data_IF_738705861942
#
_entry.id   IF_738705861942
#
_cell.length_a   1.000
_cell.length_b   1.000
_cell.length_c   1.000
_cell.angle_alpha   90.00
_cell.angle_beta   90.00
_cell.angle_gamma   90.00
#
_symmetry.space_group_name_H-M   'P 1'
#
loop_
_entity.id
_entity.type
_entity.pdbx_description
1 polymer ?
#
# COMPACT_ATOMS: atom_id res chain seq x y z
N UNK A 1 -3.85 9.71 26.92
CA UNK A 1 -3.96 9.46 26.26
C UNK A 1 -3.90 8.83 24.84
N UNK A 2 -4.42 8.54 23.78
CA UNK A 2 -4.69 7.57 22.98
C UNK A 2 -4.15 8.67 21.61
N UNK A 3 -2.95 8.61 20.74
CA UNK A 3 -2.64 8.50 19.50
C UNK A 3 -2.57 7.56 18.48
N UNK A 4 -3.16 7.85 17.22
CA UNK A 4 -2.81 6.93 15.98
C UNK A 4 -1.53 7.46 15.09
N UNK A 5 -0.45 6.63 14.99
CA UNK A 5 0.23 6.96 13.91
C UNK A 5 -0.16 6.16 12.72
N UNK A 6 -0.14 7.00 11.33
CA UNK A 6 -0.31 6.26 10.26
C UNK A 6 0.72 5.98 9.33
N UNK A 7 1.32 4.89 9.50
CA UNK A 7 2.27 4.56 8.51
C UNK A 7 1.74 4.62 6.71
N UNK A 8 2.40 5.33 5.44
CA UNK A 8 1.36 5.50 4.74
C UNK A 8 2.60 5.04 3.34
N UNK A 9 2.27 4.30 2.66
CA UNK A 9 3.18 3.69 1.49
C UNK A 9 1.83 3.67 0.15
N UNK A 10 3.15 3.06 -0.97
CA UNK A 10 2.96 3.19 -2.40
C UNK A 10 1.44 1.67 -2.19
N UNK A 11 2.28 0.38 -1.32
CA UNK A 11 2.02 -0.86 -1.37
C UNK A 11 2.34 -1.55 -2.68
N UNK A 12 1.55 -2.62 -2.68
CA UNK A 12 2.80 -4.39 -3.54
C UNK A 12 1.32 -4.93 -3.79
N UNK A 13 1.62 -6.16 -5.00
CA UNK A 13 0.66 -7.01 -4.90
C UNK A 13 1.00 -8.14 -3.90
N UNK A 14 0.04 -8.69 -3.16
CA UNK A 14 -0.03 -9.78 -2.35
C UNK A 14 0.29 -10.74 -2.89
N UNK A 15 -0.03 -11.33 -4.27
CA UNK A 15 -0.25 -12.49 -4.69
C UNK A 15 0.19 -11.94 -6.70
N UNK A 16 0.39 -13.15 -7.46
CA UNK A 16 0.77 -13.04 -8.65
C UNK A 16 -0.41 -12.48 -9.39
N UNK A 17 -1.97 -13.15 -9.15
CA UNK A 17 -2.94 -12.88 -9.70
C UNK A 17 -3.12 -11.38 -9.73
N UNK A 18 -2.62 -11.00 -8.40
CA UNK A 18 -3.30 -9.39 -8.26
C UNK A 18 -2.08 -8.47 -8.76
N UNK A 19 -1.13 -8.42 -9.24
CA UNK A 19 -0.28 -7.75 -10.43
C UNK A 19 -0.98 -7.03 -11.37
N UNK A 20 -1.55 -7.25 -11.82
CA UNK A 20 -2.08 -6.31 -12.94
C UNK A 20 -3.38 -5.97 -12.29
N UNK A 21 -4.32 -5.86 -11.67
CA UNK A 21 -5.19 -4.98 -10.91
C UNK A 21 -4.47 -4.20 -9.90
N UNK A 22 -3.15 -4.56 -9.16
CA UNK A 22 -2.01 -3.41 -8.70
C UNK A 22 -1.57 -2.37 -9.61
N UNK A 23 -0.89 -2.69 -10.80
CA UNK A 23 -0.58 -1.95 -11.58
C UNK A 23 -1.54 -0.90 -12.69
N UNK A 24 -2.88 -1.60 -13.18
CA UNK A 24 -3.96 -0.56 -13.12
C UNK A 24 -4.10 0.71 -11.94
N UNK A 25 -3.84 0.33 -10.57
CA UNK A 25 -4.15 1.13 -9.98
C UNK A 25 -3.49 1.97 -9.56
N UNK A 26 -1.95 1.86 -9.72
CA UNK A 26 -0.68 2.68 -9.63
C UNK A 26 -0.83 3.78 -10.72
N UNK A 27 -1.37 3.24 -12.35
CA UNK A 27 -1.00 3.71 -13.59
C UNK A 27 -2.45 4.87 -13.36
N UNK A 28 -3.42 4.59 -12.83
CA UNK A 28 -4.78 5.60 -12.79
C UNK A 28 -4.89 6.18 -11.59
N UNK A 29 -3.71 6.59 -10.98
CA UNK A 29 -3.55 7.32 -10.56
C UNK A 29 -3.10 9.11 -11.33
N UNK A 30 -3.72 9.77 -10.75
CA UNK A 30 -3.75 11.31 -11.55
C UNK A 30 -2.20 11.88 -11.24
N UNK A 31 -1.88 11.37 -9.99
CA UNK A 31 -0.35 11.40 -9.35
C UNK A 31 0.91 11.05 -10.81
N UNK A 32 0.02 9.81 -11.48
CA UNK A 32 1.32 9.17 -12.32
C UNK A 32 1.38 9.53 -13.22
N UNK A 33 -0.38 9.57 -14.11
CA UNK A 33 -0.58 9.64 -14.91
C UNK A 33 -1.57 10.94 -15.27
N UNK A 34 -0.98 12.16 -15.42
CA UNK A 34 -1.78 13.39 -15.32
C UNK A 34 -2.97 13.72 -16.01
N UNK A 35 -3.29 12.78 -16.40
CA UNK A 35 -4.64 13.11 -18.10
C UNK A 35 -5.80 12.81 -17.39
N UNK A 36 -7.08 13.67 -17.62
CA UNK A 36 -8.29 13.39 -17.88
C UNK A 36 -8.78 12.20 -17.51
N UNK A 37 -9.79 11.63 -16.76
CA UNK A 37 -10.44 10.60 -16.44
C UNK A 37 -10.65 9.07 -17.29
N UNK A 38 -11.11 9.91 -18.33
CA UNK A 38 -12.00 9.63 -19.78
C UNK A 38 -10.69 9.02 -20.22
N UNK A 39 -9.51 9.11 -20.40
CA UNK A 39 -8.22 9.26 -21.53
C UNK A 39 -6.96 8.68 -20.14
N UNK A 40 -7.46 8.55 -18.73
CA UNK A 40 -6.52 8.06 -17.96
C UNK A 40 -6.84 6.00 -17.90
N UNK A 41 -8.14 6.39 -17.61
CA UNK A 41 -8.64 4.67 -17.65
C UNK A 41 -7.68 3.89 -18.56
N UNK A 42 -8.76 3.94 -19.81
CA UNK A 42 -8.27 3.07 -20.64
C UNK A 42 -6.27 2.80 -20.79
N UNK A 43 -5.78 4.05 -20.84
CA UNK A 43 -4.48 4.00 -20.93
C UNK A 43 -4.11 3.36 -19.72
N UNK A 44 -4.47 3.38 -18.42
CA UNK A 44 -3.88 2.49 -17.32
C UNK A 44 -3.89 0.98 -17.63
N UNK A 45 -5.17 0.62 -18.02
CA UNK A 45 -5.87 -0.64 -18.27
C UNK A 45 -4.77 -1.06 -19.10
N UNK A 46 -4.63 -0.30 -20.34
CA UNK A 46 -3.75 -0.95 -21.41
C UNK A 46 -1.99 -1.38 -20.79
N UNK A 47 -2.04 -0.11 -20.09
CA UNK A 47 -0.25 -0.59 -19.37
C UNK A 47 0.12 -1.56 -18.75
N UNK A 48 -0.86 -1.49 -17.51
CA UNK A 48 -1.10 -2.47 -16.94
C UNK A 48 -1.21 -4.13 -17.41
N UNK A 49 -2.08 -4.23 -18.39
CA UNK A 49 -2.07 -5.37 -19.28
C UNK A 49 -0.88 -5.71 -19.98
N UNK A 50 0.11 -4.68 -20.46
CA UNK A 50 1.40 -5.10 -21.29
C UNK A 50 2.55 -5.11 -20.51
N UNK A 51 2.42 -4.50 -18.78
CA UNK A 51 3.69 -4.90 -17.97
C UNK A 51 3.52 -5.94 -17.26
N UNK A 52 2.67 -6.53 -16.96
CA UNK A 52 1.50 -7.51 -16.22
C UNK A 52 2.70 -8.66 -16.59
N UNK A 53 2.82 -9.33 -17.47
CA UNK A 53 3.99 -10.47 -17.65
C UNK A 53 4.99 -10.38 -17.00
N UNK A 54 5.86 -9.17 -17.36
CA UNK A 54 7.01 -9.21 -16.84
C UNK A 54 7.24 -8.46 -15.29
N UNK A 55 6.41 -7.89 -14.93
CA UNK A 55 5.83 -7.51 -13.50
C UNK A 55 5.82 -8.93 -12.76
N UNK A 56 4.81 -9.98 -13.45
CA UNK A 56 4.67 -10.91 -12.62
C UNK A 56 5.95 -11.57 -12.32
N UNK A 57 6.94 -12.07 -13.43
CA UNK A 57 8.33 -12.73 -12.97
C UNK A 57 8.82 -12.01 -12.31
N UNK A 58 8.79 -10.93 -12.04
CA UNK A 58 10.15 -10.44 -11.24
C UNK A 58 9.45 -10.32 -9.36
N UNK A 59 7.96 -10.45 -9.54
CA UNK A 59 7.41 -10.33 -7.97
C UNK A 59 7.59 -12.34 -7.77
N UNK A 60 7.61 -13.14 -8.95
CA UNK A 60 8.15 -14.37 -8.83
C UNK A 60 8.98 -14.67 -8.13
N UNK A 61 10.42 -13.57 -8.65
CA UNK A 61 11.79 -14.21 -7.90
C UNK A 61 11.59 -13.85 -6.61
N UNK A 62 11.01 -12.66 -6.18
CA UNK A 62 10.73 -12.69 -5.15
C UNK A 62 9.86 -13.13 -3.96
N UNK A 63 9.29 -14.60 -4.36
CA UNK A 63 8.50 -15.47 -3.07
C UNK A 63 7.14 -15.37 -3.75
N UNK A 64 6.59 -14.57 -4.93
CA UNK A 64 5.34 -14.71 -5.56
C UNK A 64 4.64 -13.14 -4.76
N UNK A 65 5.17 -12.10 -4.58
CA UNK A 65 4.33 -10.94 -3.69
C UNK A 65 5.40 -10.24 -3.48
N UNK A 66 5.19 -8.78 -3.23
CA UNK A 66 5.51 -7.67 -2.75
C UNK A 66 6.52 -7.82 -1.20
N UNK A 67 7.29 -7.73 -1.05
CA UNK A 67 7.85 -8.02 0.23
C UNK A 67 7.72 -6.05 1.23
N UNK A 68 6.55 -5.24 0.75
CA UNK A 68 6.65 -3.89 1.07
C UNK A 68 5.54 -3.91 2.22
N UNK A 69 4.58 -4.97 2.11
CA UNK A 69 3.58 -4.80 3.61
C UNK A 69 4.23 -5.40 4.84
N UNK A 70 4.63 -6.22 4.58
CA UNK A 70 5.90 -7.19 5.67
C UNK A 70 6.84 -6.34 6.30
N UNK A 71 7.56 -6.05 5.36
CA UNK A 71 8.38 -4.73 5.64
C UNK A 71 7.89 -3.44 6.49
N UNK A 72 6.69 -2.77 6.02
CA UNK A 72 5.90 -1.97 6.80
C UNK A 72 5.21 -2.47 7.86
N UNK A 73 5.12 -3.42 7.80
CA UNK A 73 4.67 -4.04 9.50
C UNK A 73 5.24 -3.67 10.12
N UNK A 74 6.83 -4.83 9.91
CA UNK A 74 7.88 -4.43 10.58
C UNK A 74 8.52 -3.50 11.22
N UNK A 75 8.21 -2.36 10.68
CA UNK A 75 8.36 -1.09 10.65
C UNK A 75 7.48 -0.02 11.59
N UNK A 76 6.34 -0.59 10.99
CA UNK A 76 5.06 -0.42 12.63
C UNK A 76 4.83 -1.00 13.85
N UNK A 77 5.46 -1.81 13.80
CA UNK A 77 5.61 -2.33 15.09
C UNK A 77 7.14 -1.89 16.20
N UNK A 78 8.02 -1.78 15.44
CA UNK A 78 9.25 -1.54 15.86
C UNK A 78 8.95 0.13 16.37
N UNK A 79 8.33 0.91 15.53
CA UNK A 79 7.67 2.50 15.67
C UNK A 79 7.16 2.87 17.31
N UNK A 80 6.15 1.43 16.54
CA UNK A 80 4.84 1.30 17.99
C UNK A 80 5.69 1.40 19.52
N UNK A 81 6.43 0.00 19.46
CA UNK A 81 7.00 -0.16 20.73
C UNK A 81 7.78 1.15 21.31
N UNK A 82 8.64 1.38 20.53
CA UNK A 82 9.57 2.63 20.36
C UNK A 82 9.00 4.11 21.38
N UNK A 83 8.06 4.49 20.68
CA UNK A 83 6.89 5.37 21.15
C UNK A 83 6.35 5.02 22.15
N UNK A 84 6.09 4.06 22.34
CA UNK A 84 5.46 3.44 23.90
C UNK A 84 6.41 3.18 25.02
N UNK A 85 8.04 3.29 24.43
CA UNK A 85 8.95 3.08 25.64
C UNK A 85 9.55 4.50 26.11
N UNK A 86 9.74 5.26 25.42
CA UNK A 86 9.86 6.67 25.29
C UNK A 86 8.79 7.87 25.85
N UNK A 87 7.29 6.97 25.84
CA UNK A 87 6.18 7.90 26.48
C UNK A 87 5.40 7.29 26.91
N UNK A 88 5.13 7.41 29.03
CA UNK A 88 4.06 6.38 29.34
C UNK A 88 2.87 7.11 29.30
N UNK A 89 3.12 8.36 29.29
CA UNK A 89 1.93 9.23 29.34
C UNK A 89 0.84 9.28 27.89
N UNK A 90 1.40 8.71 26.85
CA UNK A 90 0.55 8.62 25.80
C UNK A 90 0.18 6.73 25.61
N UNK A 91 -0.67 6.53 25.24
CA UNK A 91 -0.82 5.22 24.18
C UNK A 91 -0.83 5.20 22.69
N UNK A 92 0.33 5.12 22.32
CA UNK A 92 0.24 5.02 20.67
C UNK A 92 0.23 3.76 19.83
N UNK A 93 -0.56 3.71 19.20
CA UNK A 93 -0.92 2.62 17.98
C UNK A 93 -0.73 2.95 16.40
N UNK A 94 0.00 2.46 15.96
CA UNK A 94 0.61 2.53 14.53
C UNK A 94 -0.43 1.51 13.44
N UNK A 95 -0.74 2.12 12.63
CA UNK A 95 -1.54 1.47 11.40
C UNK A 95 -1.30 1.82 10.17
N UNK A 96 -0.99 0.80 9.09
CA UNK A 96 -1.01 1.16 8.18
C UNK A 96 -1.72 1.41 7.01
N UNK A 97 -1.54 2.55 6.20
CA UNK A 97 -1.99 2.41 4.70
C UNK A 97 -1.55 2.61 3.72
N UNK A 98 -2.00 1.95 2.43
CA UNK A 98 -1.45 2.08 0.94
C UNK A 98 -2.04 2.65 0.06
N UNK A 99 -1.87 3.20 -1.12
CA UNK A 99 -2.63 4.33 -1.68
C UNK A 99 -3.11 3.25 -3.04
N UNK A 100 -1.81 2.18 -3.48
CA UNK A 100 -2.14 1.52 -4.89
C UNK A 100 -2.98 0.26 -4.78
N UNK A 101 -2.78 -0.31 -3.16
CA UNK A 101 -3.22 -1.89 -2.63
C UNK A 101 -3.63 -2.02 -1.33
N UNK A 102 -4.23 -2.69 -0.89
CA UNK A 102 -4.64 -2.86 0.68
C UNK A 102 -3.56 -2.80 1.57
N UNK A 103 -3.61 -2.56 2.70
CA UNK A 103 -4.79 -2.17 3.78
C UNK A 103 -5.34 -0.56 3.02
N UNK A 104 -5.94 -0.11 2.64
CA UNK A 104 -6.68 1.16 1.67
C UNK A 104 -7.17 1.81 3.00
N UNK A 105 -6.96 3.24 3.16
CA UNK A 105 -7.24 4.36 4.14
C UNK A 105 -8.77 4.30 4.25
N UNK A 106 -9.47 3.85 3.31
CA UNK A 106 -11.36 3.79 3.85
C UNK A 106 -11.66 2.75 4.89
N UNK A 107 -10.87 1.45 4.82
CA UNK A 107 -10.73 0.51 5.78
C UNK A 107 -10.24 0.51 7.21
N UNK A 108 -8.92 1.17 6.77
CA UNK A 108 -8.19 1.91 8.26
C UNK A 108 -8.57 3.03 8.91
N UNK A 109 -9.38 4.04 8.51
CA UNK A 109 -10.17 4.50 9.77
C UNK A 109 -10.97 4.28 10.00
N UNK A 110 -11.31 3.19 9.76
CA UNK A 110 -12.81 2.45 11.01
C UNK A 110 -12.18 2.19 11.78
N UNK A 111 -11.27 1.39 11.79
CA UNK A 111 -10.11 0.78 12.58
C UNK A 111 -9.69 1.81 14.10
N UNK A 112 -9.24 3.23 12.98
CA UNK A 112 -8.27 3.92 13.68
C UNK A 112 -9.66 4.51 14.41
N UNK A 113 -11.22 4.99 14.17
CA UNK A 113 -12.30 5.18 15.15
C UNK A 113 -12.58 4.70 16.01
N UNK A 114 -12.58 3.14 15.97
CA UNK A 114 -12.82 2.08 17.04
C UNK A 114 -11.57 1.40 18.04
#
# INVERSE_FOLDING_TARGET
MKKAVILFNLGGPDKLENVEPFLFNLFYDPAILSLPGFLRYPLAKLIANRRAPTAKKIYQELGGSSPILKLTEEQSHALESKLNQDDNSTDYKCFIVMRCWHPRAENVVKEVIH
#
